data_IF_867878621340
#
_entry.id   IF_867878621340
#
_cell.length_a   1.000
_cell.length_b   1.000
_cell.length_c   1.000
_cell.angle_alpha   90.00
_cell.angle_beta   90.00
_cell.angle_gamma   90.00
#
_symmetry.space_group_name_H-M   'P 1'
#
loop_
_entity.id
_entity.type
_entity.pdbx_description
1 polymer ?
#
# COMPACT_ATOMS: atom_id res chain seq x y z
N UNK A 1 -11.55 13.01 -12.89
CA UNK A 1 -11.53 11.69 -13.12
C UNK A 1 -11.11 11.57 -11.72
N UNK A 2 -11.95 10.18 -10.82
CA UNK A 2 -11.83 9.70 -9.10
C UNK A 2 -10.67 9.54 -9.03
N UNK A 3 -9.34 10.15 -8.60
CA UNK A 3 -7.96 9.16 -8.16
C UNK A 3 -7.97 8.30 -7.13
N UNK A 4 -9.19 7.32 -7.18
CA UNK A 4 -9.04 6.12 -6.57
C UNK A 4 -7.85 5.02 -6.77
N UNK A 5 -7.48 4.98 -5.53
CA UNK A 5 -6.64 4.12 -5.64
C UNK A 5 -6.92 2.54 -5.66
N UNK A 6 -5.44 1.67 -6.64
CA UNK A 6 -6.44 0.49 -7.25
C UNK A 6 -6.67 -0.14 -6.15
N UNK A 7 -7.89 -1.19 -6.25
CA UNK A 7 -7.97 -2.16 -4.89
C UNK A 7 -6.71 -2.80 -4.59
N UNK A 8 -5.82 -3.55 -5.82
CA UNK A 8 -4.56 -4.11 -5.42
C UNK A 8 -3.35 -3.62 -5.53
N UNK A 9 -2.77 -2.85 -5.25
CA UNK A 9 -1.20 -2.55 -5.48
C UNK A 9 -0.27 -2.98 -4.96
N UNK A 10 0.79 -3.42 -5.61
CA UNK A 10 2.09 -3.68 -5.27
C UNK A 10 3.23 -2.82 -5.32
N UNK A 11 4.23 -2.58 -4.47
CA UNK A 11 5.27 -1.68 -5.06
C UNK A 11 6.52 -2.65 -5.75
N UNK A 12 6.38 -4.10 -5.41
CA UNK A 12 7.32 -4.61 -6.20
C UNK A 12 7.11 -5.07 -7.62
N UNK A 13 7.94 -4.26 -8.75
CA UNK A 13 8.14 -4.41 -10.18
C UNK A 13 7.84 -5.47 -10.71
N UNK A 14 8.30 -6.78 -10.07
CA UNK A 14 7.69 -8.21 -10.71
C UNK A 14 6.63 -8.69 -10.55
N UNK A 15 5.76 -7.68 -9.73
CA UNK A 15 3.88 -7.74 -9.12
C UNK A 15 3.17 -7.32 -10.34
N UNK A 16 1.93 -8.39 -11.13
CA UNK A 16 1.49 -7.47 -12.35
C UNK A 16 0.36 -6.16 -11.53
N UNK A 17 0.65 -6.15 -10.20
CA UNK A 17 -0.18 -5.08 -9.51
C UNK A 17 0.97 -3.57 -9.24
N UNK A 18 1.95 -3.85 -9.70
CA UNK A 18 3.10 -2.61 -10.07
C UNK A 18 2.65 -1.85 -10.56
N UNK A 19 2.36 -0.34 -10.05
CA UNK A 19 1.85 0.80 -10.77
C UNK A 19 2.61 1.89 -9.93
N UNK A 20 3.65 2.42 -11.13
CA UNK A 20 4.58 3.63 -10.93
C UNK A 20 3.92 4.98 -10.92
N UNK A 21 2.82 5.45 -11.39
CA UNK A 21 2.15 5.95 -11.32
C UNK A 21 1.34 6.75 -9.92
N UNK A 22 0.53 5.39 -9.37
CA UNK A 22 0.08 5.25 -8.25
C UNK A 22 1.29 5.50 -7.10
N UNK A 23 2.58 4.49 -6.89
CA UNK A 23 3.53 4.75 -6.37
C UNK A 23 4.15 5.96 -6.03
N UNK A 24 4.43 6.98 -7.31
CA UNK A 24 5.08 8.05 -7.23
C UNK A 24 4.29 8.92 -6.09
N UNK A 25 2.60 9.08 -5.56
CA UNK A 25 2.39 9.15 -4.81
C UNK A 25 2.68 9.41 -3.55
N UNK A 26 2.38 10.53 -2.46
CA UNK A 26 2.40 9.92 -0.81
C UNK A 26 1.51 8.87 -0.67
N UNK A 27 1.12 7.81 -0.63
CA UNK A 27 0.21 7.06 -0.17
C UNK A 27 0.62 6.02 1.14
N UNK A 28 -0.60 6.34 1.93
CA UNK A 28 -0.71 5.60 3.35
C UNK A 28 -1.68 4.27 3.33
N UNK A 29 -1.88 3.42 3.82
CA UNK A 29 -2.81 2.45 3.88
C UNK A 29 -2.80 2.37 5.77
N UNK A 30 -4.30 2.59 5.95
CA UNK A 30 -5.01 2.40 7.40
C UNK A 30 -5.58 0.98 7.42
N UNK A 31 -4.64 0.06 8.29
CA UNK A 31 -4.60 -1.28 8.23
C UNK A 31 -6.06 -1.56 10.01
N UNK A 32 -7.06 -2.04 10.08
CA UNK A 32 -7.37 -2.05 11.05
C UNK A 32 -7.43 -0.84 12.02
N UNK A 33 -7.66 0.40 11.35
CA UNK A 33 -8.06 1.39 12.27
C UNK A 33 -6.25 1.74 12.12
N UNK A 34 -5.62 1.14 12.19
CA UNK A 34 -3.76 1.98 12.06
C UNK A 34 -3.31 1.71 10.98
N UNK A 35 -2.59 3.57 10.59
CA UNK A 35 -2.15 3.78 10.04
C UNK A 35 -0.73 3.07 10.21
N UNK A 36 -0.36 2.74 8.67
CA UNK A 36 0.91 1.60 7.92
C UNK A 36 1.57 2.47 6.83
N UNK A 37 2.55 2.97 7.14
CA UNK A 37 3.52 3.06 5.56
C UNK A 37 4.63 2.41 5.64
N UNK A 38 4.53 1.10 6.09
CA UNK A 38 5.51 0.02 5.90
C UNK A 38 4.95 -1.49 4.85
N UNK A 39 3.88 -0.60 3.74
CA UNK A 39 2.80 -1.63 3.43
C UNK A 39 3.58 -1.73 2.10
N UNK A 40 4.19 -3.29 1.80
CA UNK A 40 4.70 -3.64 0.12
C UNK A 40 3.49 -4.19 -0.54
N UNK A 41 2.04 -4.37 0.22
CA UNK A 41 1.51 -5.14 -1.05
C UNK A 41 -0.12 -4.46 -0.27
N UNK A 42 -1.18 -4.31 -0.90
CA UNK A 42 -2.59 -4.22 -0.47
C UNK A 42 -3.67 -5.13 -1.34
N UNK A 43 -4.63 -5.74 -0.62
CA UNK A 43 -5.68 -6.19 -1.61
C UNK A 43 -6.67 -5.93 -0.46
N UNK A 44 -7.49 -4.76 -0.98
CA UNK A 44 -8.73 -4.45 -0.56
C UNK A 44 -10.01 -5.01 -0.25
N UNK A 45 -10.39 -5.54 -1.23
CA UNK A 45 -11.86 -6.56 -1.67
C UNK A 45 -11.40 -8.50 -1.27
N UNK A 46 -10.14 -8.77 -1.11
CA UNK A 46 -9.59 -9.85 0.11
C UNK A 46 -9.41 -9.51 1.13
N UNK A 47 -9.32 -7.81 1.54
CA UNK A 47 -8.88 -7.41 3.05
C UNK A 47 -8.22 -7.76 3.65
N UNK A 48 -6.55 -7.21 3.23
CA UNK A 48 -5.19 -8.03 3.42
C UNK A 48 -4.34 -7.04 2.75
N UNK A 49 -2.88 -6.72 3.74
CA UNK A 49 -1.67 -6.11 3.87
C UNK A 49 -0.48 -7.11 4.07
N UNK A 50 0.36 -7.19 3.21
CA UNK A 50 1.56 -7.75 3.26
C UNK A 50 2.87 -6.27 3.62
N UNK A 51 3.10 -6.54 4.74
CA UNK A 51 4.24 -5.63 5.25
C UNK A 51 5.70 -6.64 5.79
N UNK A 52 6.34 -5.86 6.07
CA UNK A 52 7.68 -6.08 6.61
C UNK A 52 7.62 -6.28 8.09
N UNK A 53 7.83 -7.60 8.37
CA UNK A 53 7.94 -7.95 10.00
C UNK A 53 8.81 -7.77 10.57
N UNK A 54 9.03 -6.21 10.88
CA UNK A 54 10.00 -5.35 11.77
C UNK A 54 11.34 -5.50 10.88
N UNK A 55 12.54 -5.34 12.21
CA UNK A 55 14.07 -5.60 11.52
C UNK A 55 14.07 -7.34 11.34
N UNK A 56 13.46 -8.37 11.31
CA UNK A 56 13.61 -9.53 11.14
C UNK A 56 13.95 -9.90 9.68
N UNK A 57 15.35 -10.50 9.27
CA UNK A 57 15.76 -11.29 7.96
C UNK A 57 15.63 -12.44 8.14
N UNK A 58 15.59 -12.85 7.00
CA UNK A 58 15.21 -14.56 6.49
C UNK A 58 17.16 -15.03 6.57
N UNK A 59 16.58 -16.26 6.36
CA UNK A 59 18.37 -16.97 6.40
C UNK A 59 19.30 -16.21 5.01
N UNK A 60 18.41 -15.69 4.13
CA UNK A 60 19.22 -14.81 2.91
C UNK A 60 19.49 -13.20 2.84
N UNK A 61 18.57 -12.95 4.27
CA UNK A 61 19.01 -11.15 4.23
C UNK A 61 18.31 -10.93 3.97
N UNK A 62 17.16 -11.54 3.47
CA UNK A 62 15.59 -10.42 2.44
C UNK A 62 14.81 -10.03 4.33
N UNK A 63 14.12 -9.46 3.98
CA UNK A 63 13.23 -8.89 5.46
C UNK A 63 11.94 -9.60 4.99
N UNK A 64 11.49 -10.41 6.60
CA UNK A 64 10.09 -11.26 6.35
C UNK A 64 9.22 -10.21 6.29
N UNK A 65 8.26 -10.55 5.05
CA UNK A 65 7.02 -10.09 4.69
C UNK A 65 6.02 -11.27 5.37
N UNK A 66 5.24 -10.48 6.10
CA UNK A 66 3.74 -11.40 6.66
C UNK A 66 2.66 -10.49 6.00
N UNK A 67 1.83 -11.52 5.65
CA UNK A 67 0.69 -11.20 5.29
C UNK A 67 -0.66 -11.10 6.45
N UNK A 68 -1.09 -9.48 6.40
CA UNK A 68 -2.29 -9.35 7.61
C UNK A 68 -3.55 -9.24 6.84
N UNK A 69 -4.65 -10.13 7.68
CA UNK A 69 -5.86 -9.72 7.30
C UNK A 69 -6.58 -8.97 8.09
N UNK A 70 -7.73 -8.32 7.48
CA UNK A 70 -8.01 -7.16 7.92
C UNK A 70 -8.62 -5.92 7.11
N UNK A 71 -9.17 -4.92 7.87
CA UNK A 71 -9.74 -3.96 7.03
C UNK A 71 -8.88 -2.92 6.40
N UNK A 72 -8.63 -2.66 5.49
CA UNK A 72 -7.79 -2.18 4.26
C UNK A 72 -8.53 -1.01 3.86
N UNK A 73 -7.83 0.59 3.91
CA UNK A 73 -8.19 1.52 3.63
C UNK A 73 -7.01 2.52 3.10
N UNK A 74 -6.93 2.46 1.73
CA UNK A 74 -5.76 2.76 1.05
C UNK A 74 -6.05 4.78 1.17
N UNK A 75 -5.43 5.56 1.10
CA UNK A 75 -5.48 7.11 1.23
C UNK A 75 -4.12 7.84 0.71
N UNK A 76 -4.22 8.81 0.16
CA UNK A 76 -3.26 9.76 0.01
C UNK A 76 -3.37 10.94 0.85
N UNK A 77 -1.96 10.68 0.92
CA UNK A 77 -1.28 11.64 2.24
C UNK A 77 -1.17 13.34 1.51
N UNK A 78 -1.20 13.36 0.19
CA UNK A 78 -0.75 14.67 -0.01
C UNK A 78 -2.20 15.00 -0.99
N UNK A 79 -3.55 14.67 -0.79
CA UNK A 79 -4.35 15.40 -0.90
C UNK A 79 -4.84 16.95 -0.23
N UNK A 80 -3.81 17.51 -0.24
CA UNK A 80 -3.99 19.05 -0.47
C UNK A 80 -4.05 19.63 -1.54
N UNK A 81 -4.10 19.52 -2.67
CA UNK A 81 -3.90 19.96 -3.91
C UNK A 81 -4.79 18.58 -4.90
N UNK A 82 -5.70 18.58 -5.42
CA UNK A 82 -6.39 20.02 -6.63
C UNK A 82 -7.72 19.88 -6.48
N UNK A 83 -8.81 20.76 -5.98
CA UNK A 83 -10.07 21.10 -6.85
C UNK A 83 -8.86 22.21 -7.62
N UNK A 84 -8.80 22.17 -8.72
CA UNK A 84 -9.11 23.43 -9.68
C UNK A 84 -10.24 22.88 -10.93
N UNK A 85 -10.89 23.24 -10.81
CA UNK A 85 -11.94 23.45 -11.42
C UNK A 85 -12.02 24.58 -12.48
N UNK A 86 -11.61 24.37 -13.48
CA UNK A 86 -11.19 25.37 -14.60
C UNK A 86 -11.24 24.95 -15.71
#
# INVERSE_FOLDING_TARGET
MTTALPDRLSIDPDSPHYDEEVLGQDIGVIFNGKEKTNVEEYCVSEGWIKVQAGKSRDRHGNPLKIKLKGTVEPYVKDASVESTDD
#
